data_IF_566259477686
#
_entry.id   IF_566259477686
#
_cell.length_a   1.000
_cell.length_b   1.000
_cell.length_c   1.000
_cell.angle_alpha   90.00
_cell.angle_beta   90.00
_cell.angle_gamma   90.00
#
_symmetry.space_group_name_H-M   'P 1'
#
loop_
_entity.id
_entity.type
_entity.pdbx_description
1 polymer ?
#
# COMPACT_ATOMS: atom_id res chain seq x y z
N UNK A 1 1.39 -29.37 -10.67
CA UNK A 1 2.14 -27.86 -10.56
C UNK A 1 2.44 -27.72 -9.71
N UNK A 2 3.72 -27.38 -9.44
CA UNK A 2 4.24 -26.80 -8.56
C UNK A 2 3.73 -25.25 -8.31
N UNK A 3 3.14 -24.96 -7.48
CA UNK A 3 3.06 -22.99 -7.15
C UNK A 3 4.39 -22.73 -6.86
N UNK A 4 4.84 -21.83 -7.94
CA UNK A 4 6.20 -21.59 -7.63
C UNK A 4 6.36 -20.30 -6.37
N UNK A 5 7.00 -20.76 -5.69
CA UNK A 5 7.18 -19.72 -4.14
C UNK A 5 7.06 -18.44 -4.60
N UNK A 6 6.20 -17.31 -4.27
CA UNK A 6 5.76 -16.04 -4.77
C UNK A 6 7.34 -15.49 -3.91
N UNK A 7 8.17 -15.20 -5.05
CA UNK A 7 9.91 -14.71 -4.36
C UNK A 7 9.06 -13.74 -4.07
N UNK A 8 9.81 -13.54 -2.48
CA UNK A 8 9.64 -12.21 -1.46
C UNK A 8 10.41 -10.43 -2.01
N UNK A 9 9.83 -10.01 -2.97
CA UNK A 9 10.01 -8.90 -3.68
C UNK A 9 10.15 -8.00 -2.53
N UNK A 10 11.70 -7.26 -2.29
CA UNK A 10 12.05 -6.18 -1.41
C UNK A 10 11.08 -5.09 -1.75
N UNK A 11 10.77 -4.38 -1.05
CA UNK A 11 9.92 -2.97 -0.97
C UNK A 11 10.52 -1.80 -2.38
N UNK A 12 12.12 -2.40 -1.90
CA UNK A 12 12.92 -1.13 -2.98
C UNK A 12 12.36 -1.63 -4.68
N UNK A 13 12.04 -2.77 -4.67
CA UNK A 13 11.63 -3.49 -5.53
C UNK A 13 10.46 -3.40 -6.83
N UNK A 14 9.38 -2.24 -5.58
CA UNK A 14 8.29 -2.55 -5.88
C UNK A 14 8.14 -0.84 -6.78
N UNK A 15 7.81 -0.76 -7.84
CA UNK A 15 7.61 0.51 -8.92
C UNK A 15 6.36 0.25 -9.50
N UNK A 16 5.60 1.23 -9.26
CA UNK A 16 4.39 1.72 -9.35
C UNK A 16 3.61 1.00 -10.85
N UNK A 17 4.54 0.45 -12.10
CA UNK A 17 4.16 -0.20 -12.75
C UNK A 17 4.31 -1.67 -12.58
N UNK A 18 4.75 -2.07 -12.06
CA UNK A 18 4.84 -3.24 -11.11
C UNK A 18 3.84 -4.21 -10.51
N UNK A 19 3.08 -3.14 -10.09
CA UNK A 19 1.93 -3.83 -9.56
C UNK A 19 0.72 -3.54 -10.47
N UNK A 20 -0.46 -4.88 -9.94
CA UNK A 20 -1.42 -5.09 -10.99
C UNK A 20 -2.36 -3.72 -11.16
N UNK A 21 -2.99 -3.03 -12.18
CA UNK A 21 -3.35 -1.94 -12.52
C UNK A 21 -4.80 -2.09 -11.29
N UNK A 22 -5.25 -2.98 -11.08
CA UNK A 22 -6.50 -3.26 -10.23
C UNK A 22 -6.04 -3.26 -8.20
N UNK A 23 -5.12 -3.32 -8.05
CA UNK A 23 -4.79 -2.56 -7.18
C UNK A 23 -4.33 -1.41 -6.43
N UNK A 24 -5.75 -0.77 -6.41
CA UNK A 24 -5.61 0.58 -6.94
C UNK A 24 -5.85 1.15 -5.08
N UNK A 25 -5.78 0.80 -3.86
CA UNK A 25 -4.99 0.91 -2.60
C UNK A 25 -3.50 0.91 -2.97
N UNK A 26 -2.56 -0.20 -3.32
CA UNK A 26 -1.39 -0.44 -3.35
C UNK A 26 -0.42 1.00 -3.99
N UNK A 27 -0.90 1.04 -5.50
CA UNK A 27 -0.60 1.91 -6.71
C UNK A 27 -0.72 3.08 -5.75
N UNK A 28 -1.73 3.89 -5.12
CA UNK A 28 -1.48 5.00 -4.47
C UNK A 28 -1.05 5.41 -3.35
N UNK A 29 -0.62 4.07 -2.37
CA UNK A 29 0.12 4.27 -1.62
C UNK A 29 1.31 4.20 -1.67
N UNK A 30 2.10 3.36 -2.66
CA UNK A 30 3.14 3.47 -3.22
C UNK A 30 3.45 5.04 -3.67
N UNK A 31 2.51 5.67 -4.62
CA UNK A 31 3.05 6.62 -5.22
C UNK A 31 2.65 8.03 -4.31
N UNK A 32 1.82 7.53 -3.04
CA UNK A 32 2.15 8.62 -1.61
C UNK A 32 3.78 8.44 -1.59
N UNK A 33 4.35 7.23 -0.91
CA UNK A 33 5.50 7.26 -0.51
C UNK A 33 6.22 7.97 -1.52
N UNK A 34 6.60 7.56 -3.28
CA UNK A 34 7.41 8.32 -4.05
C UNK A 34 7.10 9.72 -3.75
N UNK A 35 6.11 10.30 -3.78
CA UNK A 35 5.95 11.68 -3.50
C UNK A 35 6.61 12.33 -2.13
N UNK A 36 6.63 11.42 -1.27
CA UNK A 36 7.12 11.72 -0.02
C UNK A 36 8.97 11.91 0.06
N UNK A 37 8.99 10.74 -1.04
CA UNK A 37 10.73 10.69 -0.69
C UNK A 37 11.42 11.79 -2.07
N UNK A 38 10.51 12.24 -2.94
CA UNK A 38 10.53 13.26 -4.17
C UNK A 38 10.32 14.65 -3.92
N UNK A 39 9.87 14.90 -2.43
CA UNK A 39 9.07 16.26 -2.33
C UNK A 39 10.23 17.21 -2.22
N UNK A 40 9.86 18.70 -2.65
CA UNK A 40 10.81 19.01 -2.32
C UNK A 40 10.61 20.71 -1.55
N UNK A 41 9.54 20.46 -1.02
CA UNK A 41 8.95 20.86 0.56
C UNK A 41 9.19 19.70 1.63
N UNK A 42 10.58 20.04 2.69
CA UNK A 42 11.16 19.72 3.54
C UNK A 42 10.17 18.73 4.27
N UNK A 43 10.03 16.98 3.61
CA UNK A 43 9.46 16.26 4.60
C UNK A 43 10.39 15.82 5.68
N UNK A 44 10.66 14.66 6.36
CA UNK A 44 11.03 14.39 7.17
C UNK A 44 12.56 13.60 6.56
N UNK A 45 13.62 14.48 6.92
CA UNK A 45 15.01 14.21 6.98
C UNK A 45 16.01 13.56 7.98
N UNK A 46 15.24 12.66 9.24
CA UNK A 46 15.91 12.47 10.17
C UNK A 46 15.44 10.47 9.10
N UNK A 47 16.47 9.41 9.36
CA UNK A 47 15.65 8.07 8.94
C UNK A 47 14.73 8.09 9.80
N UNK A 48 14.08 8.08 11.39
CA UNK A 48 13.56 7.83 11.84
C UNK A 48 12.28 8.72 11.70
N UNK A 49 12.36 9.48 11.00
CA UNK A 49 11.10 10.78 10.55
C UNK A 49 10.45 10.09 9.34
N UNK A 50 11.33 9.39 8.02
CA UNK A 50 11.06 8.98 7.12
C UNK A 50 10.60 7.24 7.63
N UNK A 51 10.46 6.46 8.36
CA UNK A 51 10.20 5.57 8.74
C UNK A 51 8.60 5.95 9.25
N UNK A 52 8.85 7.08 10.53
CA UNK A 52 7.42 7.17 10.70
C UNK A 52 6.38 7.48 9.78
N UNK A 53 6.79 8.26 8.82
CA UNK A 53 5.93 8.53 7.26
C UNK A 53 5.78 7.56 6.70
N UNK A 54 6.10 5.91 6.33
CA UNK A 54 6.12 5.17 5.75
C UNK A 54 4.93 4.16 6.26
N UNK A 55 5.16 4.02 7.58
CA UNK A 55 4.56 2.97 8.57
C UNK A 55 2.90 3.99 8.77
N UNK A 56 2.94 4.91 8.86
CA UNK A 56 1.72 5.75 8.50
C UNK A 56 0.81 5.41 6.98
N UNK A 57 1.85 5.61 6.15
CA UNK A 57 1.00 5.25 4.96
C UNK A 57 0.60 3.64 4.94
N UNK A 58 1.55 2.75 5.31
CA UNK A 58 0.83 1.63 5.00
C UNK A 58 -0.44 1.43 6.47
N UNK A 59 -0.58 2.18 7.39
CA UNK A 59 -1.25 1.99 8.51
C UNK A 59 -2.82 2.20 7.29
N UNK A 60 -2.37 3.54 6.99
CA UNK A 60 -4.00 4.16 6.49
C UNK A 60 -4.45 3.11 5.10
N UNK A 61 -3.38 2.07 4.14
CA UNK A 61 -3.68 1.48 3.46
C UNK A 61 -4.30 0.36 4.19
N UNK A 62 -4.15 -0.36 5.60
CA UNK A 62 -4.44 -1.45 5.75
C UNK A 62 -6.50 -1.10 6.63
N UNK A 63 -6.47 -0.18 7.17
CA UNK A 63 -7.89 0.43 7.41
C UNK A 63 -8.75 0.63 6.49
N UNK A 64 -7.66 1.10 5.44
CA UNK A 64 -9.06 1.35 4.29
C UNK A 64 -9.33 0.31 3.37
N UNK A 65 -8.58 -1.62 3.21
CA UNK A 65 -8.67 -2.64 3.21
C UNK A 65 -9.56 -3.49 3.90
N UNK A 66 -9.35 -3.16 5.49
CA UNK A 66 -10.85 -3.76 6.43
C UNK A 66 -11.86 -3.08 6.19
N UNK A 67 -11.81 -1.43 5.80
CA UNK A 67 -13.42 -1.41 5.45
C UNK A 67 -13.53 -1.63 4.20
N UNK A 68 -13.30 -1.96 3.15
CA UNK A 68 -13.49 -2.36 1.97
C UNK A 68 -14.00 -3.80 2.42
N UNK A 69 -13.19 -4.48 2.99
CA UNK A 69 -13.42 -6.36 3.53
C UNK A 69 -15.08 -6.08 4.26
N UNK A 70 -14.85 -5.60 5.29
CA UNK A 70 -16.23 -5.20 5.89
C UNK A 70 -17.52 -4.86 5.13
N UNK A 71 -17.36 -3.64 4.07
CA UNK A 71 -18.40 -3.23 3.32
C UNK A 71 -19.10 -4.87 2.46
N UNK A 72 -17.95 -5.29 1.76
CA UNK A 72 -18.19 -6.80 1.07
C UNK A 72 -19.00 -7.41 1.85
N UNK A 73 -18.64 -7.95 2.73
CA UNK A 73 -19.01 -8.38 3.99
C UNK A 73 -20.40 -8.48 4.07
N UNK A 74 -20.71 -7.00 4.60
CA UNK A 74 -22.41 -7.01 4.64
C UNK A 74 -23.06 -6.68 3.47
N UNK A 75 -22.42 -6.81 2.25
CA UNK A 75 -23.17 -6.86 1.20
C UNK A 75 -23.47 -8.10 0.89
N UNK A 76 -22.50 -8.83 0.95
CA UNK A 76 -22.96 -10.21 0.46
C UNK A 76 -24.01 -10.99 1.74
N UNK A 77 -23.90 -10.96 2.74
CA UNK A 77 -24.72 -10.72 4.13
C UNK A 77 -26.46 -10.40 3.74
N UNK A 78 -26.27 -9.29 3.27
CA UNK A 78 -27.67 -8.40 3.08
C UNK A 78 -28.40 -9.15 1.53
N UNK A 79 -27.78 -9.98 0.86
CA UNK A 79 -27.80 -10.35 -0.79
C UNK A 79 -28.27 -11.56 -0.02
N UNK A 80 -28.28 -12.61 0.97
CA UNK A 80 -28.32 -14.05 1.78
C UNK A 80 -29.68 -14.07 2.15
#
# INVERSE_FOLDING_TARGET
MTEKPSEFTAFNNFTIDKLDPRAEISRRMLKRLENVDNAATGGPRTPEGRAALASSVVAHAVVELETLILDLTNKLESKS
#
